data_IF_410357035665
#
_entry.id   IF_410357035665
#
_cell.length_a   1.000
_cell.length_b   1.000
_cell.length_c   1.000
_cell.angle_alpha   90.00
_cell.angle_beta   90.00
_cell.angle_gamma   90.00
#
_symmetry.space_group_name_H-M   'P 1'
#
loop_
_entity.id
_entity.type
_entity.pdbx_description
1 polymer ?
#
# COMPACT_ATOMS: atom_id res chain seq x y z
N UNK A 1 -13.14 8.47 1.96
CA UNK A 1 -13.34 7.46 0.99
C UNK A 1 -13.57 5.99 1.61
N UNK A 2 -12.80 5.79 2.51
CA UNK A 2 -12.54 4.83 3.35
C UNK A 2 -13.84 3.77 3.84
N UNK A 3 -14.13 4.78 4.54
CA UNK A 3 -15.55 4.69 5.03
C UNK A 3 -16.58 3.99 4.21
N UNK A 4 -16.65 3.70 2.67
CA UNK A 4 -17.57 3.11 2.21
C UNK A 4 -16.61 1.93 2.63
N UNK A 5 -15.64 1.26 2.07
CA UNK A 5 -15.43 -0.10 2.01
C UNK A 5 -15.52 -0.48 3.92
N UNK A 6 -15.09 0.15 4.56
CA UNK A 6 -15.10 -0.38 5.87
C UNK A 6 -17.10 -0.64 6.32
N UNK A 7 -17.53 0.18 5.80
CA UNK A 7 -19.44 -0.42 6.14
C UNK A 7 -19.56 -0.75 5.25
N UNK A 8 -19.16 -1.49 3.92
CA UNK A 8 -19.60 -2.47 3.10
C UNK A 8 -19.71 -3.67 3.65
N UNK A 9 -21.11 -4.24 3.45
CA UNK A 9 -21.09 -5.51 3.60
C UNK A 9 -19.68 -6.29 3.21
N UNK A 10 -19.84 -6.10 1.85
CA UNK A 10 -18.79 -7.21 0.82
C UNK A 10 -18.44 -6.10 -0.21
N UNK A 11 -17.05 -5.77 -0.31
CA UNK A 11 -16.43 -5.22 -1.35
C UNK A 11 -15.57 -6.45 -2.86
N UNK A 12 -15.96 -6.35 -3.75
CA UNK A 12 -15.97 -7.13 -4.76
C UNK A 12 -14.58 -6.37 -5.85
N UNK A 13 -13.16 -7.29 -5.46
CA UNK A 13 -11.85 -6.71 -6.66
C UNK A 13 -12.13 -7.31 -7.78
N UNK A 14 -12.58 -6.73 -9.13
CA UNK A 14 -12.55 -7.15 -9.83
C UNK A 14 -11.14 -7.42 -10.84
N UNK A 15 -10.70 -8.70 -10.88
CA UNK A 15 -9.24 -8.79 -11.84
C UNK A 15 -9.44 -9.13 -13.34
N UNK A 16 -10.64 -8.78 -13.44
CA UNK A 16 -10.56 -8.92 -15.26
C UNK A 16 -11.48 -10.46 -15.91
N UNK A 17 -10.96 -10.63 -17.20
CA UNK A 17 -11.31 -12.11 -17.32
C UNK A 17 -10.50 -12.95 -18.17
N UNK A 18 -9.34 -12.72 -17.45
CA UNK A 18 -8.00 -13.31 -17.98
C UNK A 18 -8.16 -14.70 -17.41
N UNK A 19 -7.62 -15.98 -18.30
CA UNK A 19 -7.94 -17.10 -17.68
C UNK A 19 -6.58 -17.45 -17.03
N UNK A 20 -5.50 -16.96 -16.73
CA UNK A 20 -4.77 -17.33 -15.95
C UNK A 20 -5.16 -16.92 -14.12
N UNK A 21 -5.87 -15.79 -13.85
CA UNK A 21 -5.88 -15.52 -12.82
C UNK A 21 -7.18 -16.24 -12.65
N UNK A 22 -8.22 -16.07 -13.85
CA UNK A 22 -9.32 -16.87 -12.89
C UNK A 22 -9.45 -18.38 -12.71
N UNK A 23 -8.59 -18.86 -13.34
CA UNK A 23 -8.03 -20.34 -13.03
C UNK A 23 -7.15 -20.40 -12.14
N UNK A 24 -6.45 -19.55 -11.38
CA UNK A 24 -5.31 -19.39 -10.74
C UNK A 24 -6.72 -19.06 -9.08
N UNK A 25 -7.67 -18.23 -9.37
CA UNK A 25 -8.98 -17.52 -7.83
C UNK A 25 -9.26 -18.86 -7.45
N UNK A 26 -10.21 -19.67 -9.12
CA UNK A 26 -10.71 -20.82 -8.88
C UNK A 26 -10.29 -21.78 -7.77
N UNK A 27 -8.59 -21.77 -7.38
CA UNK A 27 -8.29 -23.09 -6.59
C UNK A 27 -8.23 -24.09 -7.35
N UNK A 28 -7.62 -25.68 -6.71
CA UNK A 28 -6.93 -26.47 -7.69
C UNK A 28 -8.52 -27.54 -7.70
N UNK A 29 -8.53 -27.73 -9.09
CA UNK A 29 -9.46 -29.24 -9.09
C UNK A 29 -8.82 -30.38 -9.98
N UNK A 30 -7.71 -29.84 -9.82
CA UNK A 30 -6.42 -30.76 -10.74
C UNK A 30 -5.53 -31.88 -10.31
N UNK A 31 -4.86 -32.37 -10.56
CA UNK A 31 -3.82 -33.20 -10.19
C UNK A 31 -2.68 -32.53 -9.87
N UNK A 32 -1.86 -33.28 -9.02
CA UNK A 32 -0.17 -32.92 -8.15
C UNK A 32 0.74 -31.58 -9.31
N UNK A 33 0.76 -32.30 -10.36
CA UNK A 33 2.14 -32.39 -11.29
C UNK A 33 1.50 -31.12 -12.35
N UNK A 34 0.01 -31.05 -12.82
CA UNK A 34 -0.37 -29.90 -13.77
C UNK A 34 -0.57 -28.58 -12.65
N UNK A 35 -0.73 -28.98 -11.08
CA UNK A 35 -0.80 -27.85 -10.29
C UNK A 35 0.38 -26.75 -10.32
N UNK A 36 1.48 -27.70 -10.24
CA UNK A 36 2.81 -26.68 -10.04
C UNK A 36 3.16 -25.92 -11.08
N UNK A 37 3.23 -26.22 -12.48
CA UNK A 37 3.19 -25.42 -13.47
C UNK A 37 2.60 -24.18 -13.67
N UNK A 38 0.95 -23.90 -13.61
CA UNK A 38 0.09 -24.05 -13.99
C UNK A 38 -0.06 -22.74 -12.39
N UNK A 39 -0.03 -22.93 -11.54
CA UNK A 39 0.20 -22.47 -9.93
C UNK A 39 1.40 -21.19 -10.03
N UNK A 40 2.30 -21.54 -10.85
CA UNK A 40 3.49 -20.91 -10.78
C UNK A 40 3.28 -19.09 -11.68
N UNK A 41 2.37 -19.99 -13.53
CA UNK A 41 1.86 -18.89 -13.86
C UNK A 41 0.96 -18.15 -13.50
N UNK A 42 -0.24 -19.05 -13.01
CA UNK A 42 -1.07 -18.31 -12.11
C UNK A 42 -1.00 -17.27 -11.20
N UNK A 43 0.00 -17.66 -9.90
CA UNK A 43 0.35 -16.95 -9.18
C UNK A 43 0.71 -15.94 -9.44
N UNK A 44 1.60 -15.65 -10.64
CA UNK A 44 2.79 -14.66 -11.42
C UNK A 44 1.71 -13.83 -11.87
N UNK A 45 0.85 -14.27 -12.85
CA UNK A 45 -0.12 -13.08 -13.59
C UNK A 45 -1.42 -12.73 -12.25
N UNK A 46 -1.56 -13.31 -11.27
CA UNK A 46 -2.26 -12.40 -10.18
C UNK A 46 -0.93 -12.02 -9.46
N UNK A 47 -0.25 -12.09 -9.00
CA UNK A 47 0.53 -11.50 -8.12
C UNK A 47 1.38 -10.27 -8.82
N UNK A 48 1.37 -10.46 -9.19
CA UNK A 48 1.86 -8.52 -11.00
C UNK A 48 0.51 -8.13 -11.60
N UNK A 49 -0.89 -8.80 -11.34
CA UNK A 49 -1.70 -8.07 -11.57
C UNK A 49 -1.43 -6.45 -11.48
N UNK A 50 -2.19 -5.95 -12.80
CA UNK A 50 -1.92 -4.31 -12.99
C UNK A 50 -2.98 -3.84 -11.77
N UNK A 51 -4.31 -4.67 -11.20
CA UNK A 51 -4.94 -3.92 -10.40
C UNK A 51 -4.47 -3.97 -9.15
N UNK A 52 -3.41 -4.40 -8.53
CA UNK A 52 -2.69 -3.97 -7.52
C UNK A 52 -1.58 -3.13 -7.44
N UNK A 53 -1.72 -2.49 -8.83
CA UNK A 53 -0.42 -1.38 -8.59
C UNK A 53 -1.14 -0.27 -8.25
N UNK A 54 -2.83 -0.02 -8.35
CA UNK A 54 -3.47 1.10 -7.80
C UNK A 54 -3.40 1.46 -6.71
N UNK A 55 -3.02 3.23 -6.72
CA UNK A 55 -2.85 3.55 -4.68
C UNK A 55 -4.53 3.23 -4.05
N UNK A 56 -5.78 3.36 -4.78
CA UNK A 56 -6.78 3.35 -4.04
C UNK A 56 -6.93 1.98 -3.74
N UNK A 57 -6.68 0.65 -4.54
CA UNK A 57 -6.90 -0.61 -4.13
C UNK A 57 -6.36 -1.32 -2.77
N UNK A 58 -5.32 -0.04 -2.12
CA UNK A 58 -4.74 -0.29 -1.10
C UNK A 58 -6.04 -0.02 0.01
N UNK A 59 -6.85 0.36 0.27
CA UNK A 59 -8.03 0.90 1.19
C UNK A 59 -8.95 -0.32 0.61
N UNK A 60 -9.26 -0.67 -0.92
CA UNK A 60 -10.34 -1.56 -1.46
C UNK A 60 -10.16 -2.58 -0.22
N UNK A 61 -8.72 -3.06 -0.60
CA UNK A 61 -8.19 -4.42 0.37
C UNK A 61 -8.32 -4.12 1.64
N UNK A 62 -7.64 -3.48 2.16
CA UNK A 62 -7.46 -2.84 3.66
C UNK A 62 -8.53 -2.94 4.32
N UNK A 63 -9.75 -2.36 3.98
CA UNK A 63 -10.50 -1.64 5.00
C UNK A 63 -11.92 -2.70 4.55
N UNK A 64 -11.59 -3.17 3.68
CA UNK A 64 -13.22 -4.69 3.80
C UNK A 64 -13.06 -5.77 4.85
N UNK A 65 -14.65 -5.52 5.30
CA UNK A 65 -14.95 -6.38 6.20
C UNK A 65 -15.05 -7.84 5.88
N UNK A 66 -15.17 -7.94 4.13
CA UNK A 66 -15.41 -9.22 3.43
C UNK A 66 -14.40 -9.16 2.27
N UNK A 67 -13.29 -9.70 1.58
CA UNK A 67 -13.18 -9.20 0.43
C UNK A 67 -13.56 -10.42 -0.46
N UNK A 68 -14.16 -10.11 -1.40
CA UNK A 68 -14.45 -11.45 -2.42
C UNK A 68 -13.16 -10.61 -4.12
N UNK A 69 -12.86 -11.67 -4.01
CA UNK A 69 -11.78 -11.45 -5.68
C UNK A 69 -12.86 -12.48 -6.56
N UNK A 70 -12.92 -11.50 -7.79
CA UNK A 70 -13.90 -11.59 -8.89
C UNK A 70 -12.56 -11.98 -10.58
N UNK A 71 -12.81 -13.16 -11.20
CA UNK A 71 -12.26 -12.97 -12.02
C UNK A 71 -12.68 -13.92 -13.34
N UNK A 72 -13.26 -13.25 -14.58
CA UNK A 72 -14.01 -14.37 -15.22
C UNK A 72 -15.23 -14.39 -14.95
N UNK A 73 -15.93 -15.67 -14.85
CA UNK A 73 -17.02 -16.34 -14.09
C UNK A 73 -16.74 -17.20 -12.35
N UNK A 74 -15.48 -16.61 -11.92
CA UNK A 74 -14.75 -17.50 -10.70
C UNK A 74 -14.43 -16.16 -9.73
N UNK A 75 -15.32 -16.69 -8.31
CA UNK A 75 -15.28 -15.44 -7.46
C UNK A 75 -14.93 -16.46 -6.00
N UNK A 76 -13.87 -16.05 -5.49
CA UNK A 76 -13.26 -16.53 -4.14
C UNK A 76 -13.22 -15.27 -3.13
N UNK A 77 -13.49 -15.87 -1.84
CA UNK A 77 -13.24 -14.59 -0.87
C UNK A 77 -12.16 -14.73 -0.44
N UNK A 78 -11.28 -13.62 -0.05
CA UNK A 78 -9.71 -13.16 0.11
C UNK A 78 -9.37 -14.30 1.34
N UNK A 79 -10.22 -14.04 2.37
CA UNK A 79 -9.33 -14.71 3.40
C UNK A 79 -9.25 -16.16 3.37
N UNK A 80 -10.06 -16.99 2.22
CA UNK A 80 -9.84 -18.84 2.06
C UNK A 80 -8.61 -18.44 1.24
N UNK A 81 -7.91 -17.60 0.85
CA UNK A 81 -6.54 -17.61 0.41
C UNK A 81 -5.20 -17.91 1.24
N UNK A 82 -4.78 -18.58 0.92
CA UNK A 82 -2.91 -19.35 2.02
C UNK A 82 -2.29 -17.98 2.10
N UNK A 83 -1.75 -17.45 3.16
CA UNK A 83 -0.82 -16.34 3.85
C UNK A 83 0.08 -15.75 2.58
N UNK A 84 0.80 -16.63 2.30
CA UNK A 84 1.67 -16.26 0.81
C UNK A 84 1.39 -15.55 0.00
N UNK A 85 -0.10 -16.14 -0.64
CA UNK A 85 -0.55 -15.26 -1.84
C UNK A 85 -1.22 -13.89 -1.47
N UNK A 86 -1.65 -14.13 -0.09
CA UNK A 86 -2.69 -12.29 0.39
C UNK A 86 -1.13 -11.76 0.59
N UNK A 87 0.12 -11.80 0.87
CA UNK A 87 0.85 -11.27 1.36
C UNK A 87 2.04 -10.85 -0.05
N UNK A 88 1.72 -11.78 -1.39
CA UNK A 88 1.86 -11.25 -2.33
C UNK A 88 1.88 -10.00 -2.69
N UNK A 89 0.43 -9.40 -2.61
CA UNK A 89 -0.31 -8.32 -3.14
C UNK A 89 -0.35 -6.83 -2.27
N UNK A 90 -0.40 -7.59 -0.56
CA UNK A 90 -0.18 -6.07 -0.04
C UNK A 90 0.64 -6.77 1.01
N UNK A 91 2.25 -6.28 0.96
CA UNK A 91 2.90 -6.08 1.80
C UNK A 91 2.49 -5.82 3.95
N UNK A 92 2.21 -7.36 4.63
CA UNK A 92 1.78 -7.59 5.88
C UNK A 92 0.25 -7.99 5.37
N UNK A 93 -0.29 -8.47 6.50
CA UNK A 93 -1.65 -8.85 6.73
C UNK A 93 -2.47 -7.73 6.46
N UNK A 94 -3.61 -7.70 5.58
CA UNK A 94 -4.39 -6.39 5.15
C UNK A 94 -4.94 -5.35 7.33
N UNK A 95 -5.41 -6.56 8.06
CA UNK A 95 -5.52 -6.24 9.62
C UNK A 95 -4.26 -5.35 10.28
N UNK A 96 -3.11 -6.00 9.84
CA UNK A 96 -1.83 -5.17 10.46
C UNK A 96 -2.19 -3.72 9.58
N UNK A 97 -2.26 -3.29 8.43
CA UNK A 97 -2.26 -1.75 7.88
C UNK A 97 -3.38 -0.84 8.76
N UNK A 98 -4.54 -0.97 9.06
CA UNK A 98 -4.97 -0.11 9.80
C UNK A 98 -4.78 0.71 10.73
N UNK A 99 -5.04 1.66 11.41
CA UNK A 99 -4.44 2.77 12.49
C UNK A 99 -3.15 2.63 12.57
N UNK A 100 -1.97 2.82 10.98
CA UNK A 100 -0.76 3.08 10.99
C UNK A 100 -0.40 4.52 11.29
N UNK A 101 1.09 4.52 11.09
CA UNK A 101 1.66 6.12 10.25
C UNK A 101 1.23 6.34 9.13
N UNK A 102 1.21 7.64 9.04
CA UNK A 102 1.32 7.93 7.56
C UNK A 102 2.68 7.99 7.13
N UNK A 103 3.46 7.81 7.79
CA UNK A 103 4.87 8.27 6.88
C UNK A 103 5.30 6.95 6.56
N UNK A 104 4.94 5.71 7.21
CA UNK A 104 4.98 4.32 7.50
C UNK A 104 4.15 4.02 5.95
N UNK A 105 3.25 4.03 5.97
CA UNK A 105 2.32 3.78 4.79
C UNK A 105 2.81 4.36 3.59
N UNK A 106 3.52 5.57 3.30
CA UNK A 106 3.68 6.00 2.67
C UNK A 106 4.98 6.16 2.03
N UNK A 107 5.83 5.17 3.10
CA UNK A 107 6.90 4.69 2.28
C UNK A 107 6.43 3.22 1.71
N UNK A 108 5.44 2.18 2.53
CA UNK A 108 5.00 1.13 2.11
C UNK A 108 4.68 0.83 0.90
N UNK A 109 3.96 2.27 0.19
CA UNK A 109 3.00 2.17 -0.71
C UNK A 109 3.21 2.88 -2.09
N UNK A 110 4.60 3.64 -2.00
CA UNK A 110 5.51 4.88 -2.88
C UNK A 110 5.33 4.94 -4.51
N UNK A 111 5.30 3.11 -4.39
CA UNK A 111 5.23 2.85 -5.43
C UNK A 111 4.41 2.37 -6.71
N UNK A 112 3.04 2.87 -5.81
CA UNK A 112 1.80 2.68 -5.92
C UNK A 112 1.61 3.54 -7.25
N UNK A 113 1.08 3.31 -8.66
CA UNK A 113 0.02 3.90 -9.64
C UNK A 113 -0.74 4.92 -9.33
N UNK A 114 -0.77 5.86 -9.79
CA UNK A 114 -1.71 7.00 -9.79
C UNK A 114 -1.80 7.64 -11.21
N UNK A 115 -3.35 8.28 -11.57
CA UNK A 115 -3.52 9.37 -12.46
C UNK A 115 -3.46 10.38 -12.17
N UNK A 116 -3.33 11.03 -10.84
CA UNK A 116 -3.24 12.30 -9.95
C UNK A 116 -2.25 12.18 -8.75
N UNK A 117 -1.30 12.67 -8.85
CA UNK A 117 -0.21 12.31 -7.72
C UNK A 117 -0.70 12.47 -6.47
N UNK A 118 -1.96 12.96 -6.14
CA UNK A 118 -2.04 13.45 -4.50
C UNK A 118 -3.11 12.09 -4.24
N UNK A 119 -3.32 11.73 -5.05
CA UNK A 119 -3.76 9.85 -4.73
C UNK A 119 -3.01 8.58 -3.99
N UNK A 120 -1.36 8.64 -4.40
CA UNK A 120 -0.76 8.27 -3.31
C UNK A 120 -0.45 8.69 -2.22
N UNK A 121 -1.50 9.74 -1.35
CA UNK A 121 -1.39 10.87 -0.15
C UNK A 121 -2.66 10.05 0.15
N UNK A 122 -3.82 10.79 -0.34
CA UNK A 122 -5.43 10.80 0.19
C UNK A 122 -5.86 9.11 -0.06
N UNK A 123 -5.03 7.84 -0.67
CA UNK A 123 -5.75 6.62 -0.56
C UNK A 123 -4.80 6.05 0.76
N UNK A 124 -4.25 6.91 1.72
CA UNK A 124 -3.55 6.53 2.73
C UNK A 124 -4.20 6.62 3.84
N UNK A 125 -4.85 8.25 3.67
CA UNK A 125 -5.33 9.15 4.88
C UNK A 125 -6.43 8.08 5.88
N UNK A 126 -7.62 7.15 5.28
CA UNK A 126 -7.96 6.44 6.28
C UNK A 126 -8.04 5.11 6.52
N UNK A 127 -6.25 4.48 6.10
CA UNK A 127 -5.68 3.49 6.83
C UNK A 127 -4.91 4.37 8.25
N UNK A 128 -4.72 5.73 8.30
CA UNK A 128 -3.71 5.71 9.31
C UNK A 128 -4.63 6.01 11.01
N UNK A 129 -3.71 6.21 11.82
CA UNK A 129 -4.46 6.48 12.58
C UNK A 129 -5.42 7.61 13.17
N UNK A 130 -6.50 7.64 13.82
CA UNK A 130 -7.15 8.77 14.09
C UNK A 130 -6.36 10.31 14.17
N UNK A 131 -5.02 10.23 15.05
CA UNK A 131 -4.29 11.68 15.21
C UNK A 131 -3.67 12.09 13.45
N UNK A 132 -2.99 11.17 12.38
CA UNK A 132 -2.71 11.32 11.77
C UNK A 132 -4.07 11.24 10.33
N UNK A 133 -4.99 10.48 10.28
CA UNK A 133 -5.96 10.93 9.54
C UNK A 133 -6.75 12.47 9.90
N UNK A 134 -6.42 12.74 10.85
CA UNK A 134 -7.83 14.61 10.95
C UNK A 134 -6.28 14.87 10.55
N UNK A 135 -4.85 14.99 10.22
CA UNK A 135 -4.03 16.05 10.00
C UNK A 135 -4.52 17.11 8.69
N UNK A 136 -4.79 16.39 7.84
CA UNK A 136 -4.95 17.00 6.87
C UNK A 136 -6.75 16.61 6.08
N UNK A 137 -6.99 17.49 4.92
CA UNK A 137 -8.51 17.05 4.52
C UNK A 137 -8.29 16.93 3.14
N UNK A 138 -9.06 15.84 2.49
CA UNK A 138 -8.90 15.03 0.82
C UNK A 138 -9.44 16.43 0.26
N UNK A 139 -8.80 17.60 -0.23
CA UNK A 139 -9.16 18.84 -1.22
C UNK A 139 -8.52 18.86 -2.29
N UNK A 140 -8.88 18.03 -4.05
CA UNK A 140 -8.38 17.99 -5.02
C UNK A 140 -8.32 19.41 -5.65
N UNK A 141 -9.07 20.43 -4.81
CA UNK A 141 -8.63 21.61 -5.87
C UNK A 141 -7.30 22.70 -5.35
N UNK A 142 -6.94 21.86 -4.58
CA UNK A 142 -5.03 22.48 -4.10
C UNK A 142 -4.35 22.17 -5.04
N UNK A 143 -3.52 22.77 -5.45
CA UNK A 143 -2.55 22.82 -6.19
C UNK A 143 -1.29 21.46 -5.56
N UNK A 144 -0.44 20.57 -5.83
CA UNK A 144 0.39 20.02 -5.26
C UNK A 144 1.45 20.39 -4.38
N UNK A 145 1.67 21.45 -5.08
CA UNK A 145 2.67 22.25 -4.00
C UNK A 145 2.29 22.69 -2.83
N UNK A 146 0.85 23.34 -2.68
CA UNK A 146 0.05 23.82 -1.48
C UNK A 146 -0.05 22.42 -0.68
N UNK A 147 -0.35 21.46 -1.20
CA UNK A 147 -0.43 20.23 -0.63
C UNK A 147 0.40 19.52 0.26
N UNK A 148 1.93 19.78 -0.82
CA UNK A 148 3.28 19.48 0.07
C UNK A 148 3.37 20.73 1.48
N UNK A 149 3.69 21.74 0.87
CA UNK A 149 3.42 22.40 2.35
C UNK A 149 2.85 22.25 3.22
N UNK A 150 1.38 21.86 3.33
CA UNK A 150 0.21 21.23 4.09
C UNK A 150 0.86 20.58 4.90
N UNK A 151 0.99 19.02 4.21
CA UNK A 151 1.69 18.32 4.51
C UNK A 151 3.35 18.19 5.62
N UNK A 152 3.65 19.34 4.92
CA UNK A 152 5.26 19.42 6.08
C UNK A 152 4.73 20.27 6.99
N UNK A 153 3.73 21.29 7.16
CA UNK A 153 3.30 21.55 8.29
C UNK A 153 2.48 20.75 9.43
N UNK A 154 1.78 20.29 8.66
CA UNK A 154 1.37 18.84 9.40
C UNK A 154 1.41 17.89 9.92
N UNK A 155 2.89 17.89 9.99
CA UNK A 155 4.06 16.91 10.56
C UNK A 155 4.95 17.37 10.95
N UNK A 156 4.90 18.73 10.79
CA UNK A 156 6.78 19.01 11.80
C UNK A 156 7.56 18.46 12.65
N UNK A 157 6.98 18.04 13.66
CA UNK A 157 7.41 17.60 14.96
C UNK A 157 7.68 15.95 14.82
N UNK A 158 7.80 15.45 13.50
CA UNK A 158 8.11 14.45 12.81
C UNK A 158 8.93 14.43 12.07
N UNK A 159 9.19 15.36 11.05
CA UNK A 159 9.82 15.48 9.73
C UNK A 159 11.61 14.97 9.79
N UNK A 160 12.03 14.61 8.67
CA UNK A 160 13.22 14.14 8.52
C UNK A 160 13.60 14.84 7.09
N UNK A 161 14.68 14.85 6.34
CA UNK A 161 15.23 15.12 5.31
C UNK A 161 14.39 13.78 4.13
N UNK A 162 14.44 12.63 4.70
CA UNK A 162 14.03 11.47 4.29
C UNK A 162 12.26 11.73 3.98
N UNK A 163 11.52 12.00 5.12
CA UNK A 163 10.76 11.87 4.61
C UNK A 163 10.06 13.41 4.20
N UNK A 164 10.32 14.13 4.02
CA UNK A 164 10.22 15.56 2.70
C UNK A 164 10.84 15.04 1.40
N UNK A 165 11.44 14.48 1.12
CA UNK A 165 11.84 13.73 -0.20
C UNK A 165 10.59 12.61 -0.84
N UNK A 166 10.77 12.44 0.27
CA UNK A 166 9.56 10.92 -0.19
C UNK A 166 8.10 11.68 -0.61
N UNK A 167 7.68 12.86 0.65
CA UNK A 167 6.25 13.81 0.03
C UNK A 167 6.54 14.15 -0.97
N UNK A 168 8.05 14.84 -1.21
CA UNK A 168 8.04 15.45 -2.90
C UNK A 168 8.07 14.27 -3.87
N UNK A 169 8.74 13.14 -3.83
CA UNK A 169 8.71 12.29 -4.90
C UNK A 169 6.75 11.48 -4.90
N UNK A 170 6.44 11.52 -3.93
CA UNK A 170 4.74 11.13 -4.14
C UNK A 170 4.15 12.23 -4.60
N UNK A 171 4.00 13.34 -4.75
CA UNK A 171 2.96 14.65 -5.86
C UNK A 171 4.19 14.89 -6.76
N UNK A 172 5.26 14.04 -7.04
CA UNK A 172 5.66 14.06 -8.47
C UNK A 172 6.62 15.88 -8.63
N UNK A 173 6.41 16.41 -7.72
CA UNK A 173 6.81 18.25 -7.34
C UNK A 173 8.90 18.20 -7.83
N UNK A 174 9.00 18.39 -8.86
CA UNK A 174 10.27 19.38 -8.83
C UNK A 174 10.73 19.88 -7.77
N UNK A 175 12.24 20.40 -7.42
CA UNK A 175 12.87 21.07 -6.09
C UNK A 175 12.18 22.95 -6.99
N UNK A 176 12.03 23.33 -8.05
CA UNK A 176 11.55 24.51 -8.13
C UNK A 176 9.99 24.73 -8.31
N UNK A 177 8.92 23.82 -8.01
CA UNK A 177 8.10 23.69 -7.49
C UNK A 177 7.72 23.81 -6.13
N UNK A 178 9.00 24.07 -5.08
CA UNK A 178 8.44 23.80 -4.07
C UNK A 178 8.90 25.14 -3.70
N UNK A 179 8.21 26.12 -2.55
CA UNK A 179 8.78 27.43 -2.19
C UNK A 179 9.71 27.53 -1.54
N UNK A 180 10.55 28.26 -1.65
CA UNK A 180 12.16 28.59 -1.05
C UNK A 180 11.98 28.73 0.02
N UNK A 181 11.37 28.31 1.49
CA UNK A 181 11.08 28.25 2.64
C UNK A 181 9.81 27.55 3.14
N UNK A 182 9.64 26.06 2.71
CA UNK A 182 8.55 25.49 3.08
C UNK A 182 9.13 24.99 4.94
N UNK A 183 10.15 25.30 5.28
CA UNK A 183 10.82 24.94 6.60
C UNK A 183 11.04 25.88 7.55
N UNK A 184 11.10 27.04 7.34
CA UNK A 184 11.82 28.05 7.54
C UNK A 184 11.66 27.73 9.26
N UNK A 185 10.74 27.51 9.66
CA UNK A 185 10.45 27.17 11.20
C UNK A 185 10.54 25.54 11.84
N UNK A 186 10.74 24.75 10.69
CA UNK A 186 10.53 23.65 11.05
C UNK A 186 11.62 22.66 11.13
N UNK A 187 12.09 22.14 13.05
CA UNK A 187 13.26 21.27 13.53
C UNK A 187 13.43 19.56 12.48
N UNK A 188 13.99 19.95 11.54
CA UNK A 188 14.02 18.33 10.53
C UNK A 188 15.05 17.61 11.79
N UNK A 189 14.32 16.77 12.10
CA UNK A 189 15.52 15.12 12.80
C UNK A 189 16.39 14.60 11.84
N UNK A 190 17.78 14.64 12.48
CA UNK A 190 18.97 14.12 11.69
C UNK A 190 18.35 12.55 11.11
N UNK A 191 19.00 11.97 10.38
CA UNK A 191 19.27 10.85 10.07
C UNK A 191 19.77 9.53 11.52
N UNK A 192 20.37 9.92 12.12
CA UNK A 192 21.06 9.73 13.47
C UNK A 192 20.23 9.71 14.95
N UNK A 193 18.86 10.75 14.65
CA UNK A 193 18.44 10.71 16.04
C UNK A 193 17.54 9.05 16.28
N UNK A 194 17.66 8.69 17.07
CA UNK A 194 16.58 7.70 17.25
C UNK A 194 15.42 7.72 16.96
N UNK A 195 14.86 8.65 16.91
CA UNK A 195 13.55 8.98 16.87
C UNK A 195 13.18 9.43 14.77
N UNK A 196 14.34 8.97 14.35
CA UNK A 196 13.95 9.30 12.93
C UNK A 196 13.34 7.91 12.50
N UNK A 197 11.66 8.61 11.85
CA UNK A 197 11.04 7.46 11.42
C UNK A 197 11.71 6.59 10.08
N UNK A 198 12.87 7.38 9.60
CA UNK A 198 13.48 6.73 8.35
C UNK A 198 14.43 5.54 8.95
N UNK A 199 15.11 5.42 10.49
CA UNK A 199 15.71 4.27 10.74
C UNK A 199 15.02 3.40 11.87
N UNK A 200 13.90 3.74 12.18
CA UNK A 200 12.62 2.49 12.92
C UNK A 200 11.89 1.67 11.83
N UNK A 201 11.57 1.93 10.68
CA UNK A 201 10.58 1.72 9.36
C UNK A 201 11.77 1.16 8.66
N UNK A 202 13.15 1.47 8.57
CA UNK A 202 14.03 0.25 7.91
C UNK A 202 14.19 -1.08 8.97
N UNK A 203 14.08 -0.81 10.54
CA UNK A 203 14.41 -2.10 10.82
C UNK A 203 12.88 -2.82 11.02
N UNK A 204 11.94 -2.69 10.85
CA UNK A 204 10.30 -3.02 10.80
C UNK A 204 10.54 -3.73 9.21
N UNK A 205 10.95 -3.47 8.61
CA UNK A 205 10.33 -3.86 7.11
C UNK A 205 12.09 -4.86 7.18
N UNK A 206 13.21 -4.85 7.42
CA UNK A 206 14.35 -5.58 7.40
C UNK A 206 14.03 -6.83 8.35
N UNK A 207 12.88 -6.73 8.97
CA UNK A 207 12.79 -7.73 10.56
C UNK A 207 11.80 -9.25 9.77
N UNK A 208 10.84 -8.07 8.89
CA UNK A 208 10.19 -8.97 8.17
C UNK A 208 11.08 -9.81 6.78
N UNK A 209 11.79 -8.52 6.34
CA UNK A 209 12.07 -9.39 4.66
C UNK A 209 13.62 -10.62 5.17
N UNK A 210 13.95 -10.83 6.33
CA UNK A 210 14.88 -11.85 6.54
C UNK A 210 13.78 -13.45 7.04
N UNK A 211 13.17 -13.47 7.26
CA UNK A 211 11.77 -14.40 7.39
C UNK A 211 11.14 -14.92 5.62
N UNK A 212 11.19 -14.01 4.96
CA UNK A 212 10.52 -14.52 3.67
C UNK A 212 11.42 -15.14 2.40
N UNK A 213 12.74 -15.44 2.95
CA UNK A 213 13.75 -15.52 1.88
C UNK A 213 13.92 -16.83 2.26
N UNK A 214 14.07 -17.83 3.54
CA UNK A 214 14.49 -18.71 4.39
C UNK A 214 13.54 -20.29 3.98
N UNK A 215 12.26 -19.51 3.85
CA UNK A 215 11.01 -20.65 3.84
C UNK A 215 10.24 -21.02 2.50
N UNK A 216 11.33 -20.90 1.31
CA UNK A 216 10.95 -22.23 0.56
C UNK A 216 11.46 -22.95 1.08
N UNK A 217 10.62 -24.17 1.27
CA UNK A 217 11.27 -25.75 1.63
C UNK A 217 12.08 -26.04 0.61
N UNK A 218 13.21 -26.68 0.35
CA UNK A 218 14.18 -27.35 -0.18
C UNK A 218 12.75 -28.75 -0.28
N UNK A 219 12.02 -29.32 -0.62
CA UNK A 219 11.94 -30.39 -0.73
C UNK A 219 12.18 -30.99 -1.92
N UNK A 220 12.80 -32.05 -1.62
CA UNK A 220 13.70 -33.27 -2.41
C UNK A 220 12.19 -34.50 -2.50
#
# INVERSE_FOLDING_TARGET
>A
MGDIYRNAERVISWLGTGFLVSNFIKGPSYSMDDVYSRTERGFRAFSKHKYWSRAWITQEVTLARKLILAAGDEEVAFDVLPGIIRESVLPHSADSLDGQRFMYLLHLFREKSCSIAKDRIFSLLDLCDGQDRSRITVDYSTSDAELFVEIIRAWEDSLCFCTVSLVRAALNLDYLDIPPHPYINIRLKRHDDQDCMCASTLRISLGSRSKAFSSVPNML
#
